data_IF_340102144290
#
_entry.id   IF_340102144290
#
_cell.length_a   1.000
_cell.length_b   1.000
_cell.length_c   1.000
_cell.angle_alpha   90.00
_cell.angle_beta   90.00
_cell.angle_gamma   90.00
#
_symmetry.space_group_name_H-M   'P 1'
#
loop_
_entity.id
_entity.type
_entity.pdbx_description
1 polymer ?
#
# COMPACT_ATOMS: atom_id res chain seq x y z
N UNK A 1 26.22 -54.58 -7.24
CA UNK A 1 26.79 -53.14 -7.45
C UNK A 1 25.83 -52.35 -6.66
N UNK A 2 26.48 -51.59 -5.82
CA UNK A 2 25.80 -50.75 -5.29
C UNK A 2 26.53 -49.43 -5.50
N UNK A 3 26.03 -48.31 -6.98
CA UNK A 3 26.25 -47.09 -7.31
C UNK A 3 25.89 -45.96 -6.35
N UNK A 4 26.94 -45.24 -5.49
CA UNK A 4 26.97 -44.10 -4.63
C UNK A 4 27.07 -43.16 -5.64
N UNK A 5 26.14 -42.05 -5.79
CA UNK A 5 26.60 -40.81 -6.24
C UNK A 5 26.81 -39.75 -5.56
N UNK A 6 27.64 -39.51 -5.48
CA UNK A 6 28.11 -37.84 -4.59
C UNK A 6 27.72 -36.90 -5.42
N UNK A 7 26.47 -36.46 -5.00
CA UNK A 7 26.06 -35.04 -5.76
C UNK A 7 26.40 -34.10 -4.73
N UNK A 8 27.48 -33.41 -5.20
CA UNK A 8 28.23 -32.18 -4.98
C UNK A 8 26.93 -31.24 -4.85
N UNK A 9 26.23 -30.80 -4.00
CA UNK A 9 25.34 -29.44 -3.22
C UNK A 9 26.27 -28.84 -3.25
N UNK A 10 26.25 -27.64 -4.73
CA UNK A 10 27.15 -26.36 -4.31
C UNK A 10 25.61 -25.73 -3.78
N UNK A 11 26.08 -25.17 -2.15
CA UNK A 11 25.47 -24.49 -1.37
C UNK A 11 26.02 -22.89 -1.83
N UNK A 12 25.22 -22.36 -2.69
CA UNK A 12 24.98 -21.04 -3.26
C UNK A 12 24.43 -20.22 -1.37
N UNK A 13 25.44 -20.16 -0.73
CA UNK A 13 25.67 -19.37 0.51
C UNK A 13 24.93 -18.08 -0.04
N UNK A 14 23.19 -17.59 0.24
CA UNK A 14 22.67 -16.20 0.03
C UNK A 14 23.10 -15.61 0.93
N UNK A 15 24.50 -14.54 0.27
CA UNK A 15 24.64 -14.09 1.40
C UNK A 15 23.72 -12.70 1.48
N UNK A 16 22.31 -11.91 2.82
CA UNK A 16 21.78 -11.24 2.68
C UNK A 16 22.96 -10.24 2.89
N UNK A 17 22.63 -9.08 1.99
CA UNK A 17 23.51 -7.51 1.89
C UNK A 17 22.55 -6.81 3.03
N UNK A 18 23.80 -6.27 3.59
CA UNK A 18 23.13 -4.81 4.22
C UNK A 18 23.50 -3.58 3.05
N UNK A 19 22.24 -3.17 2.73
CA UNK A 19 22.00 -2.24 1.88
C UNK A 19 21.38 -0.71 2.82
N UNK A 20 22.52 0.12 2.37
CA UNK A 20 21.95 1.49 3.18
C UNK A 20 21.63 3.04 2.26
N UNK A 21 20.17 3.12 2.73
CA UNK A 21 19.70 4.50 1.61
C UNK A 21 19.85 5.53 2.26
N UNK A 22 20.55 6.26 1.74
CA UNK A 22 20.25 8.37 2.51
C UNK A 22 18.75 9.04 1.66
N UNK A 23 18.37 8.87 2.53
CA UNK A 23 16.94 10.06 2.45
C UNK A 23 16.59 11.26 2.80
N UNK A 24 16.84 12.71 2.32
CA UNK A 24 16.92 13.46 2.77
C UNK A 24 15.74 14.39 1.95
N UNK A 25 14.48 14.87 3.06
CA UNK A 25 13.54 15.24 2.83
C UNK A 25 13.37 16.76 2.80
N UNK A 26 13.18 17.40 1.67
CA UNK A 26 13.37 18.82 1.61
C UNK A 26 11.71 18.91 0.73
N UNK A 27 11.97 20.82 0.59
CA UNK A 27 10.89 21.26 0.21
C UNK A 27 11.43 21.63 -1.39
N UNK A 28 10.54 21.48 -2.54
CA UNK A 28 10.84 21.78 -3.87
C UNK A 28 9.86 22.40 -4.72
N UNK A 29 10.15 23.42 -5.21
CA UNK A 29 9.17 24.01 -6.18
C UNK A 29 9.23 22.91 -7.02
N UNK A 30 7.66 22.43 -8.01
CA UNK A 30 7.93 21.17 -8.86
C UNK A 30 6.61 21.66 -9.85
N UNK A 31 6.77 21.62 -11.03
CA UNK A 31 5.53 21.33 -12.08
C UNK A 31 5.04 20.51 -12.67
N UNK A 32 4.64 19.11 -12.24
CA UNK A 32 5.03 18.04 -12.92
C UNK A 32 3.81 18.07 -14.08
N UNK A 33 3.17 18.84 -14.37
CA UNK A 33 1.64 18.80 -14.86
C UNK A 33 1.99 20.33 -15.92
N UNK A 34 3.13 20.65 -16.17
CA UNK A 34 4.07 22.07 -16.83
C UNK A 34 2.76 23.02 -17.25
N UNK A 35 1.93 22.94 -16.23
CA UNK A 35 0.94 24.22 -15.63
C UNK A 35 2.01 25.55 -15.81
N UNK A 36 1.20 26.78 -15.77
CA UNK A 36 2.10 28.33 -15.52
C UNK A 36 2.46 28.11 -14.11
N UNK A 37 2.10 27.32 -13.21
CA UNK A 37 2.18 27.75 -11.68
C UNK A 37 2.85 26.28 -10.91
N UNK A 38 4.48 26.65 -10.42
CA UNK A 38 4.87 25.83 -9.47
C UNK A 38 4.10 25.09 -8.50
N UNK A 39 4.16 24.11 -8.10
CA UNK A 39 3.92 24.36 -6.20
C UNK A 39 4.70 23.69 -5.69
N UNK A 40 5.04 24.00 -4.25
CA UNK A 40 6.06 24.03 -3.54
C UNK A 40 5.32 22.14 -2.71
N UNK A 41 6.21 21.39 -2.92
CA UNK A 41 5.86 19.72 -2.32
C UNK A 41 7.56 19.34 -1.60
N UNK A 42 7.22 18.13 -0.66
CA UNK A 42 8.05 17.54 -0.49
C UNK A 42 8.70 16.68 -1.40
N UNK A 43 9.96 16.81 -1.40
CA UNK A 43 10.44 15.72 -2.08
C UNK A 43 11.42 14.55 -1.30
N UNK A 44 12.34 14.08 -1.80
CA UNK A 44 13.28 12.82 -1.42
C UNK A 44 14.51 13.21 -2.31
N UNK A 45 15.80 13.49 -1.70
CA UNK A 45 17.02 13.67 -2.37
C UNK A 45 16.28 14.65 -3.99
N UNK A 46 15.56 15.35 -3.59
CA UNK A 46 15.56 16.55 -4.67
C UNK A 46 14.54 15.98 -5.77
N UNK A 47 14.06 14.27 -5.50
CA UNK A 47 12.82 13.86 -6.83
C UNK A 47 11.96 13.80 -6.39
N UNK A 48 10.73 13.95 -7.51
CA UNK A 48 9.37 13.98 -6.97
C UNK A 48 8.87 13.16 -8.00
N UNK A 49 8.61 11.69 -8.54
CA UNK A 49 8.42 10.85 -7.31
C UNK A 49 10.13 10.76 -6.67
N UNK A 50 9.91 10.25 -5.25
CA UNK A 50 11.06 9.79 -5.13
C UNK A 50 12.12 8.61 -5.52
N UNK A 51 13.19 8.68 -5.40
CA UNK A 51 13.92 7.41 -5.29
C UNK A 51 13.94 5.96 -5.45
N UNK A 52 13.71 5.31 -5.97
CA UNK A 52 12.99 3.45 -5.58
C UNK A 52 14.45 3.03 -5.15
N UNK A 53 13.64 2.63 -4.03
CA UNK A 53 14.89 1.71 -3.55
C UNK A 53 14.94 0.24 -3.66
N UNK A 54 16.19 -0.17 -4.54
CA UNK A 54 15.63 -1.61 -4.71
C UNK A 54 16.77 -2.13 -3.57
N UNK A 55 16.03 -3.46 -3.14
CA UNK A 55 17.03 -4.87 -2.20
C UNK A 55 16.07 -5.83 -2.70
N UNK A 56 17.21 -6.88 -2.49
CA UNK A 56 16.93 -8.43 -2.80
C UNK A 56 16.05 -9.12 -1.16
N UNK A 57 15.55 -10.22 -1.83
CA UNK A 57 14.78 -10.72 -0.69
C UNK A 57 15.58 -11.05 0.47
N UNK A 58 15.69 -10.66 1.58
CA UNK A 58 16.66 -11.08 2.67
C UNK A 58 17.37 -10.35 3.02
N UNK A 59 18.29 -9.36 1.88
CA UNK A 59 19.17 -7.80 2.61
C UNK A 59 18.60 -7.99 3.76
N UNK A 60 19.42 -7.01 4.68
CA UNK A 60 18.85 -6.03 5.56
C UNK A 60 18.88 -4.99 5.07
N UNK A 61 17.76 -3.73 5.32
CA UNK A 61 17.98 -2.83 4.90
C UNK A 61 18.04 -1.82 6.19
N UNK A 62 18.97 -0.21 5.97
CA UNK A 62 19.59 0.42 6.54
C UNK A 62 18.53 1.58 5.80
N UNK A 63 18.18 2.92 6.36
CA UNK A 63 18.09 3.67 5.99
C UNK A 63 18.15 4.94 6.80
N UNK A 64 18.83 6.09 6.35
CA UNK A 64 18.94 6.93 7.31
C UNK A 64 17.79 8.40 6.41
N UNK A 65 17.35 8.80 7.35
CA UNK A 65 16.05 10.12 6.83
C UNK A 65 16.61 10.82 7.72
N UNK A 66 16.54 12.01 7.15
CA UNK A 66 16.91 13.12 6.86
C UNK A 66 15.85 14.03 7.01
N UNK A 67 15.14 15.11 7.90
CA UNK A 67 14.20 16.47 7.86
C UNK A 67 14.93 17.20 7.70
N UNK A 68 15.20 17.78 6.05
CA UNK A 68 15.38 19.40 5.91
C UNK A 68 14.01 20.37 5.72
N UNK A 69 13.23 19.99 6.09
CA UNK A 69 12.06 20.82 5.76
C UNK A 69 12.38 21.93 6.86
N UNK A 70 11.27 22.72 6.49
CA UNK A 70 11.96 24.85 7.93
C UNK A 70 11.01 24.23 8.92
N UNK A 71 9.69 24.32 8.45
CA UNK A 71 8.62 24.22 9.33
C UNK A 71 7.71 23.13 9.62
N UNK A 72 7.96 21.71 9.63
CA UNK A 72 7.42 20.79 9.06
C UNK A 72 7.87 19.39 9.88
N UNK A 73 7.02 19.00 10.45
CA UNK A 73 7.55 17.49 11.26
C UNK A 73 7.54 16.59 10.01
N UNK A 74 8.56 15.44 9.96
CA UNK A 74 8.40 14.30 8.73
C UNK A 74 8.68 12.82 9.34
N UNK A 75 7.49 12.08 9.11
CA UNK A 75 8.35 10.28 9.27
C UNK A 75 7.93 9.53 7.61
N UNK A 76 8.71 8.47 7.40
CA UNK A 76 8.80 7.80 6.30
C UNK A 76 8.22 6.46 6.71
N UNK A 77 6.78 5.71 6.10
CA UNK A 77 6.57 4.25 6.43
C UNK A 77 7.07 4.21 4.97
N UNK A 78 6.92 2.47 5.42
CA UNK A 78 7.46 1.46 4.33
C UNK A 78 6.23 0.88 4.08
N UNK A 79 5.20 1.11 3.12
CA UNK A 79 4.04 0.34 2.81
C UNK A 79 4.35 -1.40 1.82
N UNK A 80 3.70 -1.75 2.84
CA UNK A 80 3.56 -2.99 3.04
C UNK A 80 4.36 -4.27 3.09
N UNK A 81 6.01 -3.32 3.67
CA UNK A 81 6.84 -4.09 4.44
C UNK A 81 6.58 -4.33 5.97
N UNK A 82 6.81 -5.77 6.39
CA UNK A 82 6.11 -6.06 7.76
C UNK A 82 6.83 -5.64 8.95
N UNK A 83 7.70 -5.32 8.76
CA UNK A 83 8.68 -4.88 9.69
C UNK A 83 8.88 -5.87 11.15
N UNK A 84 8.71 -6.81 11.18
CA UNK A 84 9.34 -8.62 11.98
C UNK A 84 10.80 -7.82 12.61
N UNK A 85 10.20 -7.31 13.85
CA UNK A 85 11.11 -7.42 14.74
C UNK A 85 11.82 -5.51 14.81
N UNK A 86 11.45 -4.62 14.18
CA UNK A 86 11.65 -3.52 13.24
C UNK A 86 9.97 -2.42 13.71
N UNK A 87 9.46 -2.47 14.84
CA UNK A 87 8.02 -1.98 14.98
C UNK A 87 8.62 -0.33 14.99
N UNK A 88 9.20 -0.26 15.55
CA UNK A 88 9.96 1.27 15.79
C UNK A 88 10.22 1.76 14.60
N UNK A 89 10.43 1.12 13.53
CA UNK A 89 10.79 2.04 12.37
C UNK A 89 9.80 1.80 11.12
N UNK A 90 8.12 1.64 11.70
CA UNK A 90 7.39 1.53 10.57
C UNK A 90 6.40 2.89 10.37
N UNK A 91 7.21 4.01 11.22
CA UNK A 91 6.96 5.37 10.51
C UNK A 91 6.06 6.35 10.66
N UNK A 92 5.63 5.70 11.46
CA UNK A 92 3.91 6.43 12.11
C UNK A 92 3.81 7.71 13.31
N UNK A 93 3.81 8.36 13.49
CA UNK A 93 4.03 9.47 13.90
C UNK A 93 3.08 9.15 15.31
N UNK A 94 3.10 9.64 16.47
CA UNK A 94 2.57 9.18 17.53
C UNK A 94 2.12 8.04 17.83
N UNK A 95 2.40 6.66 17.11
CA UNK A 95 2.13 4.92 17.20
C UNK A 95 3.66 4.49 17.54
N UNK A 96 4.36 4.62 16.33
CA UNK A 96 5.66 3.64 16.28
C UNK A 96 6.72 4.68 16.48
N UNK A 97 6.85 5.96 16.48
CA UNK A 97 7.79 6.71 16.90
C UNK A 97 7.36 8.50 16.68
N UNK A 98 8.11 9.18 17.36
CA UNK A 98 7.88 10.72 17.23
C UNK A 98 8.23 11.26 15.76
N UNK A 99 7.66 12.06 14.96
CA UNK A 99 7.87 12.95 14.04
C UNK A 99 9.55 13.89 14.12
N UNK A 100 10.03 13.89 13.16
CA UNK A 100 11.78 13.60 12.74
C UNK A 100 10.97 15.64 12.73
N UNK A 101 12.28 16.20 13.42
CA UNK A 101 11.94 17.66 13.34
C UNK A 101 13.12 18.38 11.94
N UNK A 102 12.73 19.92 12.00
CA UNK A 102 13.69 20.66 10.76
C UNK A 102 15.21 21.22 11.36
N UNK A 103 16.28 21.44 10.39
CA UNK A 103 17.06 22.15 10.59
C UNK A 103 18.50 21.86 9.11
N UNK A 104 18.59 22.86 8.60
CA UNK A 104 19.70 22.80 7.65
C UNK A 104 19.85 22.24 6.05
N UNK A 105 20.74 22.61 5.20
CA UNK A 105 20.12 23.29 3.88
C UNK A 105 21.24 22.69 2.65
N UNK A 106 20.32 22.73 1.36
CA UNK A 106 21.11 22.63 -0.02
C UNK A 106 20.13 22.89 -1.25
N UNK A 107 20.63 23.22 -2.38
CA UNK A 107 19.02 23.40 -3.30
C UNK A 107 20.02 22.09 -4.96
N UNK A 108 18.93 22.05 -5.50
CA UNK A 108 19.01 22.14 -6.86
C UNK A 108 17.47 21.62 -7.74
N UNK A 109 17.59 22.56 -8.71
CA UNK A 109 16.56 22.80 -10.14
C UNK A 109 16.67 21.33 -11.07
N UNK A 110 15.47 21.43 -11.42
CA UNK A 110 15.21 20.42 -12.62
C UNK A 110 14.04 20.90 -13.50
N UNK A 111 14.20 21.05 -14.61
CA UNK A 111 13.13 20.79 -16.06
C UNK A 111 11.88 20.32 -16.24
N UNK A 112 11.05 20.67 -16.85
CA UNK A 112 9.71 19.91 -16.90
C UNK A 112 9.72 19.30 -17.71
N UNK A 113 9.11 17.50 -17.89
CA UNK A 113 10.05 16.35 -18.17
C UNK A 113 8.68 15.90 -19.48
N UNK A 114 7.21 16.47 -19.14
CA UNK A 114 6.08 16.41 -20.10
C UNK A 114 5.93 15.23 -19.68
N UNK A 115 4.90 14.49 -20.43
CA UNK A 115 4.25 12.56 -20.11
C UNK A 115 5.69 11.85 -20.12
N UNK A 116 5.70 11.05 -18.91
CA UNK A 116 7.25 9.83 -18.94
C UNK A 116 6.61 8.80 -20.02
N UNK A 117 7.39 8.76 -20.96
CA UNK A 117 7.28 7.44 -21.89
C UNK A 117 8.45 6.89 -21.22
N UNK A 118 8.33 5.18 -21.93
CA UNK A 118 9.12 4.49 -21.74
C UNK A 118 9.33 3.85 -22.97
N UNK A 119 10.63 3.37 -23.66
CA UNK A 119 10.70 2.48 -24.93
C UNK A 119 10.53 1.16 -24.68
N UNK A 120 9.78 0.36 -25.72
CA UNK A 120 9.73 -1.18 -25.25
C UNK A 120 10.02 -1.75 -26.96
N UNK A 121 10.60 -2.89 -26.80
CA UNK A 121 11.06 -3.90 -27.96
C UNK A 121 9.61 -4.21 -28.60
N UNK A 122 9.26 -4.38 -29.69
CA UNK A 122 8.39 -5.26 -29.90
C UNK A 122 8.18 -6.66 -29.97
N UNK A 123 6.93 -7.15 -29.88
CA UNK A 123 6.52 -8.62 -29.40
C UNK A 123 7.38 -9.46 -28.32
N UNK A 124 7.85 -8.37 -27.33
CA UNK A 124 8.51 -8.65 -26.02
C UNK A 124 7.23 -8.87 -24.56
N UNK A 125 7.45 -8.99 -23.55
CA UNK A 125 7.03 -9.46 -22.88
C UNK A 125 7.72 -8.48 -21.46
N UNK A 126 6.66 -7.74 -21.25
CA UNK A 126 7.13 -7.15 -20.15
C UNK A 126 6.81 -6.92 -18.57
N UNK A 127 7.32 -7.05 -17.69
CA UNK A 127 6.52 -6.73 -16.07
C UNK A 127 5.87 -5.30 -15.99
N UNK A 128 5.02 -4.69 -15.66
CA UNK A 128 4.89 -3.30 -15.28
C UNK A 128 4.25 -3.57 -13.82
N UNK A 129 5.14 -2.68 -12.92
CA UNK A 129 4.98 -2.63 -11.38
C UNK A 129 4.25 -1.50 -11.23
N UNK A 130 2.86 -1.35 -10.47
CA UNK A 130 2.19 -0.42 -10.52
C UNK A 130 1.84 -0.01 -9.29
N UNK A 131 2.26 1.39 -9.07
CA UNK A 131 1.58 1.64 -7.31
C UNK A 131 0.73 2.56 -7.39
N UNK A 132 -0.73 2.33 -6.56
CA UNK A 132 -1.44 3.21 -6.07
C UNK A 132 -1.15 4.64 -5.30
N UNK A 133 -0.38 5.08 -5.40
CA UNK A 133 0.11 6.55 -4.99
C UNK A 133 -0.86 7.70 -5.15
N UNK A 134 -2.06 7.45 -5.11
CA UNK A 134 -3.11 8.45 -4.97
C UNK A 134 -3.91 8.91 -3.76
N UNK A 135 -4.16 10.03 -3.19
CA UNK A 135 -4.20 10.20 -1.88
C UNK A 135 -5.91 10.08 -1.50
N UNK A 136 -6.59 10.42 -3.22
CA UNK A 136 -7.82 10.00 -2.83
C UNK A 136 -8.91 8.95 -3.48
N UNK A 137 -8.48 9.41 -5.13
CA UNK A 137 -9.57 8.68 -5.71
C UNK A 137 -8.70 7.16 -6.55
N UNK A 138 -10.04 6.38 -6.01
CA UNK A 138 -9.32 5.20 -7.23
C UNK A 138 -9.18 5.64 -8.86
N UNK A 139 -8.16 4.62 -9.29
CA UNK A 139 -8.03 5.28 -11.09
C UNK A 139 -8.08 3.70 -11.31
N UNK A 140 -8.91 3.85 -12.55
CA UNK A 140 -8.91 2.44 -13.79
C UNK A 140 -7.38 2.63 -14.65
N UNK A 141 -6.44 1.59 -14.41
CA UNK A 141 -5.21 2.07 -15.41
C UNK A 141 -5.42 0.92 -16.05
N UNK A 142 -5.33 1.56 -17.53
CA UNK A 142 -5.17 0.34 -18.69
C UNK A 142 -4.33 1.17 -19.96
N UNK A 143 -3.91 0.00 -20.48
CA UNK A 143 -2.76 0.47 -21.84
C UNK A 143 -3.70 -0.11 -22.85
N UNK A 144 -3.83 1.06 -23.88
CA UNK A 144 -4.37 0.97 -25.05
C UNK A 144 -4.16 -0.18 -25.76
N UNK A 145 -5.21 -0.88 -26.21
CA UNK A 145 -5.19 -1.85 -26.88
C UNK A 145 -3.99 -3.48 -26.79
N UNK A 146 -4.20 -3.37 -25.28
CA UNK A 146 -3.64 -4.51 -24.91
C UNK A 146 -4.12 -5.02 -23.44
N UNK A 147 -4.11 -5.98 -23.44
CA UNK A 147 -4.17 -6.98 -22.32
C UNK A 147 -3.35 -6.87 -21.10
N UNK A 148 -3.63 -7.43 -19.73
CA UNK A 148 -2.80 -7.43 -18.83
C UNK A 148 -3.09 -8.79 -18.25
N UNK A 149 -1.98 -9.52 -17.71
CA UNK A 149 -2.19 -10.18 -16.95
C UNK A 149 -1.27 -9.95 -15.36
N UNK A 150 -2.33 -9.96 -14.46
CA UNK A 150 -2.02 -9.83 -12.89
C UNK A 150 -1.67 -11.19 -12.85
N UNK A 151 -0.54 -10.64 -12.26
CA UNK A 151 0.98 -12.06 -11.16
C UNK A 151 1.28 -11.63 -9.79
N UNK A 152 1.05 -10.65 -9.81
CA UNK A 152 0.99 -10.31 -7.95
C UNK A 152 0.20 -9.00 -7.48
N UNK A 153 -0.22 -9.02 -6.16
CA UNK A 153 -1.18 -7.98 -5.87
C UNK A 153 0.03 -7.94 -4.60
N UNK A 154 0.24 -6.26 -4.52
CA UNK A 154 0.89 -5.93 -3.04
C UNK A 154 2.06 -6.68 -2.21
N UNK A 155 2.95 -6.84 -3.36
CA UNK A 155 4.29 -8.48 -3.21
C UNK A 155 3.88 -9.77 -3.21
N UNK A 156 3.08 -10.28 -3.47
CA UNK A 156 2.28 -11.53 -3.27
C UNK A 156 1.67 -12.08 -4.49
N UNK A 157 2.36 -13.14 -4.96
CA UNK A 157 2.24 -13.94 -6.49
C UNK A 157 0.66 -14.20 -6.05
N UNK A 158 -0.27 -13.80 -6.96
CA UNK A 158 -1.41 -14.77 -7.41
C UNK A 158 -1.56 -15.68 -8.48
N UNK A 159 -2.62 -16.11 -8.51
CA UNK A 159 -2.99 -16.82 -9.59
C UNK A 159 -3.50 -16.10 -10.79
N UNK A 160 -2.61 -16.36 -12.32
CA UNK A 160 -2.33 -15.52 -13.14
C UNK A 160 -3.53 -15.01 -13.72
N UNK A 161 -4.55 -14.00 -13.98
CA UNK A 161 -5.91 -13.41 -14.34
C UNK A 161 -5.42 -12.13 -15.41
N UNK A 162 -6.43 -12.61 -16.22
CA UNK A 162 -6.20 -11.71 -17.63
C UNK A 162 -7.18 -10.67 -17.36
N UNK A 163 -7.07 -9.18 -17.88
CA UNK A 163 -7.40 -8.07 -17.56
C UNK A 163 -7.44 -7.18 -18.75
N UNK A 164 -8.71 -6.57 -18.72
CA UNK A 164 -7.89 -4.86 -19.69
C UNK A 164 -7.79 -3.86 -19.13
N UNK A 165 -8.27 -3.33 -17.77
CA UNK A 165 -8.19 -2.83 -17.18
C UNK A 165 -7.48 -3.15 -15.37
N UNK A 166 -6.81 -2.29 -14.97
CA UNK A 166 -6.61 -2.28 -13.50
C UNK A 166 -7.04 -1.58 -12.28
N UNK A 167 -8.37 -1.69 -11.74
CA UNK A 167 -8.70 -0.81 -10.27
C UNK A 167 -7.79 -0.83 -9.40
N UNK A 168 -6.71 0.86 -9.73
CA UNK A 168 -5.76 1.12 -8.65
C UNK A 168 -6.57 2.09 -7.35
N UNK A 169 -6.81 1.33 -6.41
CA UNK A 169 -7.19 1.78 -4.64
C UNK A 169 -5.56 2.72 -4.28
N UNK A 170 -5.71 3.93 -3.57
CA UNK A 170 -4.63 4.24 -2.66
C UNK A 170 -4.10 3.31 -1.85
N UNK A 171 -2.81 2.79 -2.05
CA UNK A 171 -2.01 2.05 -0.93
C UNK A 171 -1.44 0.67 -1.81
N UNK A 172 -2.38 0.36 -3.01
CA UNK A 172 -1.95 -0.87 -3.48
C UNK A 172 -1.11 -1.21 -5.10
N UNK A 173 -0.66 -2.07 -4.80
CA UNK A 173 0.35 -2.28 -5.84
C UNK A 173 -0.06 -3.35 -6.27
N UNK A 174 0.75 -3.40 -7.84
CA UNK A 174 0.07 -4.83 -8.83
C UNK A 174 1.53 -5.26 -9.88
N UNK A 175 1.38 -5.94 -9.74
CA UNK A 175 2.53 -6.45 -10.86
C UNK A 175 1.53 -6.91 -12.28
N UNK A 176 1.64 -6.39 -13.52
CA UNK A 176 1.16 -7.28 -14.56
C UNK A 176 2.00 -7.49 -15.71
N UNK A 177 2.20 -8.56 -16.50
CA UNK A 177 2.61 -9.12 -17.62
C UNK A 177 1.88 -8.12 -18.66
N UNK A 178 2.51 -7.91 -19.88
CA UNK A 178 1.75 -7.72 -20.83
C UNK A 178 2.48 -7.90 -21.88
N UNK A 179 2.29 -8.22 -23.16
CA UNK A 179 2.78 -7.92 -24.63
C UNK A 179 2.53 -7.05 -25.48
N UNK A 180 4.34 -6.79 -25.49
CA UNK A 180 4.34 -5.29 -27.06
C UNK A 180 3.69 -6.09 -27.90
N UNK A 181 2.65 -6.06 -28.91
CA UNK A 181 2.53 -6.82 -30.12
C UNK A 181 3.67 -6.23 -31.24
N UNK A 182 2.99 -6.85 -32.30
CA UNK A 182 4.00 -6.78 -33.75
C UNK A 182 3.61 -4.96 -34.03
N UNK A 183 3.57 -4.83 -33.54
CA UNK A 183 3.53 -3.15 -33.88
C UNK A 183 4.53 -2.12 -35.07
N UNK A 184 4.49 -1.10 -35.89
CA UNK A 184 5.74 -0.76 -36.73
C UNK A 184 5.99 0.20 -35.51
N UNK A 185 7.42 -0.27 -35.47
CA UNK A 185 8.59 1.07 -34.86
C UNK A 185 8.34 2.33 -34.33
N UNK A 186 8.05 3.05 -33.70
CA UNK A 186 7.80 4.53 -33.35
C UNK A 186 6.15 4.14 -33.36
N UNK A 187 5.50 3.80 -33.01
CA UNK A 187 4.12 3.65 -32.40
C UNK A 187 3.96 4.02 -31.13
N UNK A 188 3.33 4.80 -30.68
CA UNK A 188 2.68 5.35 -29.35
C UNK A 188 1.73 4.74 -28.63
N UNK A 189 1.37 4.19 -27.49
CA UNK A 189 -0.06 3.64 -26.94
C UNK A 189 -0.09 4.26 -25.55
N UNK A 190 -1.21 4.99 -25.46
CA UNK A 190 -1.33 5.85 -24.34
C UNK A 190 -1.86 5.07 -22.97
N UNK A 191 -0.68 4.68 -21.91
CA UNK A 191 -1.23 4.12 -20.59
C UNK A 191 -2.24 5.36 -19.86
N UNK A 192 -3.48 4.95 -19.81
CA UNK A 192 -4.56 5.52 -19.53
C UNK A 192 -5.25 5.55 -17.95
N UNK A 193 -5.28 6.20 -17.03
CA UNK A 193 -5.95 6.10 -16.19
C UNK A 193 -7.16 7.27 -16.05
N UNK A 194 -8.10 6.71 -15.61
CA UNK A 194 -9.39 7.23 -15.38
C UNK A 194 -10.42 7.06 -14.27
N UNK A 195 -11.00 8.18 -13.59
CA UNK A 195 -11.61 7.75 -12.44
C UNK A 195 -12.96 6.79 -12.40
N UNK A 196 -12.87 5.72 -11.71
CA UNK A 196 -14.16 5.02 -10.85
C UNK A 196 -14.76 5.69 -9.86
N UNK A 197 -15.95 4.86 -9.87
CA UNK A 197 -16.84 4.71 -8.74
C UNK A 197 -17.25 6.97 -8.17
N UNK A 198 -17.97 7.02 -9.17
CA UNK A 198 -18.03 9.03 -8.88
C UNK A 198 -19.19 8.80 -8.60
N UNK A 199 -19.63 9.15 -7.32
CA UNK A 199 -20.64 9.65 -6.53
C UNK A 199 -20.12 11.39 -6.39
N UNK A 200 -21.49 12.17 -6.80
CA UNK A 200 -21.02 13.56 -6.16
C UNK A 200 -21.80 13.52 -4.29
N UNK A 201 -20.64 13.49 -3.70
CA UNK A 201 -20.83 14.10 -2.60
C UNK A 201 -20.03 15.35 -1.94
N UNK A 202 -20.82 16.49 -1.43
CA UNK A 202 -19.52 17.26 -0.63
C UNK A 202 -20.06 16.72 0.56
N UNK A 203 -19.09 16.61 1.49
CA UNK A 203 -19.03 16.41 2.86
C UNK A 203 -17.88 15.86 3.65
N UNK A 204 -16.98 16.81 4.61
CA UNK A 204 -15.98 16.91 5.05
C UNK A 204 -16.97 16.41 6.31
N UNK A 205 -16.73 15.57 7.23
CA UNK A 205 -17.63 15.18 8.68
C UNK A 205 -16.66 15.43 9.82
N UNK A 206 -16.65 16.65 10.66
CA UNK A 206 -16.10 16.70 11.50
C UNK A 206 -15.95 15.48 12.86
N UNK A 207 -15.65 14.87 12.84
CA UNK A 207 -15.38 13.76 14.06
C UNK A 207 -14.04 13.74 14.47
N UNK A 208 -13.67 14.15 16.31
CA UNK A 208 -12.71 13.73 16.97
C UNK A 208 -11.75 12.34 16.38
N UNK A 209 -10.36 12.79 16.55
CA UNK A 209 -9.54 11.75 16.51
C UNK A 209 -9.42 11.00 18.49
N UNK A 210 -10.14 10.03 18.59
CA UNK A 210 -10.42 8.47 19.36
C UNK A 210 -9.58 8.02 18.74
N UNK A 211 -8.33 7.82 19.07
CA UNK A 211 -7.39 6.51 18.43
C UNK A 211 -7.81 5.19 19.40
N UNK A 212 -8.90 4.74 18.92
CA UNK A 212 -9.43 3.49 19.87
C UNK A 212 -7.82 1.91 19.36
N UNK A 213 -7.93 2.02 20.40
CA UNK A 213 -7.14 0.73 20.47
C UNK A 213 -7.83 -0.82 21.17
N UNK A 214 -6.65 -1.88 20.18
CA UNK A 214 -7.68 -3.10 20.31
C UNK A 214 -6.51 -3.96 20.78
N UNK A 215 -6.24 -4.63 21.60
CA UNK A 215 -5.36 -5.89 22.11
C UNK A 215 -5.52 -7.05 21.63
N UNK A 216 -4.23 -7.82 21.13
CA UNK A 216 -4.60 -8.62 20.28
C UNK A 216 -3.19 -9.45 20.78
N UNK A 217 -3.77 -10.92 21.45
CA UNK A 217 -3.07 -12.22 21.74
C UNK A 217 -2.22 -12.13 20.96
N UNK A 218 -0.47 -12.94 21.44
CA UNK A 218 0.50 -13.08 20.34
C UNK A 218 0.08 -14.86 19.62
N UNK A 219 -0.06 -15.09 18.29
CA UNK A 219 -0.13 -16.07 17.61
C UNK A 219 -1.53 -16.75 17.47
N UNK A 220 -2.94 -15.34 17.94
CA UNK A 220 -3.81 -14.95 17.65
C UNK A 220 -4.68 -15.21 16.07
N UNK A 221 -5.76 -15.54 16.02
CA UNK A 221 -6.02 -15.61 14.35
C UNK A 221 -7.43 -14.75 14.78
N UNK A 222 -7.02 -13.34 14.38
CA UNK A 222 -8.46 -11.95 14.28
C UNK A 222 -8.87 -11.98 12.53
N UNK A 223 -10.50 -12.03 12.84
CA UNK A 223 -11.20 -11.53 11.90
C UNK A 223 -11.64 -9.97 12.28
N UNK A 224 -10.81 -9.08 11.30
CA UNK A 224 -11.29 -7.81 11.15
C UNK A 224 -11.99 -8.01 10.10
N UNK A 225 -13.65 -6.56 10.43
CA UNK A 225 -14.93 -6.75 9.87
C UNK A 225 -14.60 -5.16 9.27
N UNK A 226 -14.37 -4.42 7.97
CA UNK A 226 -15.07 -3.39 7.78
C UNK A 226 -16.17 -3.12 6.92
N UNK A 227 -16.85 -2.34 8.13
CA UNK A 227 -18.55 -2.54 7.86
C UNK A 227 -18.22 -0.83 6.96
N UNK A 228 -18.87 -1.16 5.75
CA UNK A 228 -19.13 0.23 5.58
C UNK A 228 -21.02 0.79 6.06
N UNK A 229 -20.88 2.48 6.31
CA UNK A 229 -22.06 2.64 6.48
C UNK A 229 -22.30 3.85 5.82
N UNK A 230 -23.83 4.66 5.42
CA UNK A 230 -23.88 5.31 4.54
C UNK A 230 -23.31 6.83 4.89
N UNK A 231 -22.97 7.87 4.14
CA UNK A 231 -22.79 8.92 4.58
C UNK A 231 -23.98 9.47 4.99
N UNK A 232 -23.65 11.43 5.19
CA UNK A 232 -25.45 12.21 5.47
C UNK A 232 -25.89 12.69 4.59
N UNK A 233 -25.12 12.32 3.09
CA UNK A 233 -26.00 12.39 1.82
C UNK A 233 -26.80 10.91 1.93
N UNK A 234 -26.79 9.98 2.44
CA UNK A 234 -27.22 8.72 2.02
C UNK A 234 -26.23 7.70 0.92
N UNK A 235 -25.36 8.03 0.91
CA UNK A 235 -24.61 7.65 -0.09
C UNK A 235 -23.67 6.37 0.71
N UNK A 236 -23.05 5.42 -0.09
CA UNK A 236 -22.26 4.19 0.28
C UNK A 236 -21.09 4.81 -0.39
N UNK A 237 -20.03 4.90 0.16
CA UNK A 237 -18.64 4.93 -0.17
C UNK A 237 -17.61 3.62 -0.20
N UNK A 238 -16.77 3.66 -1.21
CA UNK A 238 -15.59 2.64 -0.75
C UNK A 238 -14.97 3.07 0.11
N UNK A 239 -14.09 2.32 0.94
CA UNK A 239 -13.00 2.80 1.69
C UNK A 239 -12.05 1.53 1.73
N UNK A 240 -10.68 1.97 0.94
CA UNK A 240 -9.87 1.05 1.42
C UNK A 240 -9.25 0.96 2.60
N UNK A 241 -8.35 -0.06 3.02
CA UNK A 241 -8.21 -0.17 4.66
C UNK A 241 -6.91 -1.04 4.40
N UNK A 242 -6.19 -0.31 5.10
CA UNK A 242 -4.76 -0.53 5.01
C UNK A 242 -4.34 -1.34 6.28
N UNK A 243 -3.55 -2.35 6.61
CA UNK A 243 -3.20 -2.58 8.21
C UNK A 243 -1.86 -2.85 8.13
N UNK A 244 -1.02 -2.16 8.92
CA UNK A 244 0.25 -2.33 9.15
C UNK A 244 0.96 -3.39 10.04
N UNK A 245 2.16 -3.84 9.78
CA UNK A 245 2.71 -4.81 10.40
C UNK A 245 2.38 -6.10 9.74
N UNK A 246 1.40 -5.94 9.12
CA UNK A 246 0.72 -7.64 8.25
C UNK A 246 0.07 -7.38 6.99
N UNK A 247 0.24 -8.75 6.44
CA UNK A 247 -0.92 -8.76 5.18
C UNK A 247 -1.91 -9.60 5.64
N UNK A 248 -3.30 -9.56 5.09
CA UNK A 248 -4.52 -10.02 5.39
C UNK A 248 -5.00 -11.22 4.46
N UNK A 249 -5.30 -11.96 4.69
CA UNK A 249 -6.19 -12.38 4.15
C UNK A 249 -7.84 -12.06 3.54
N UNK A 250 -8.00 -11.43 2.64
CA UNK A 250 -9.43 -11.21 2.41
C UNK A 250 -10.51 -13.03 2.01
N UNK A 251 -11.42 -12.90 3.03
CA UNK A 251 -11.49 -13.93 3.56
C UNK A 251 -12.97 -14.15 2.92
N UNK A 252 -14.28 -13.06 3.36
CA UNK A 252 -15.23 -12.87 3.05
C UNK A 252 -16.04 -11.28 2.35
N UNK A 253 -16.77 -11.10 1.80
CA UNK A 253 -17.45 -9.61 1.61
C UNK A 253 -19.28 -9.88 1.57
N UNK A 254 -19.96 -8.89 1.77
CA UNK A 254 -21.35 -9.68 1.72
C UNK A 254 -22.20 -7.94 1.84
N UNK A 255 -23.34 -8.02 1.49
CA UNK A 255 -23.90 -6.55 1.16
C UNK A 255 -24.48 -6.15 3.06
N UNK A 256 -25.03 -4.98 2.88
CA UNK A 256 -25.90 -4.68 3.95
C UNK A 256 -25.07 -4.69 5.73
N UNK A 257 -25.74 -4.78 6.37
CA UNK A 257 -24.36 -4.56 7.78
C UNK A 257 -24.08 -6.12 8.21
N UNK A 258 -22.90 -6.21 8.39
CA UNK A 258 -22.47 -6.98 9.52
C UNK A 258 -22.96 -7.68 11.02
N UNK A 259 -23.95 -8.76 10.66
CA UNK A 259 -24.24 -9.69 12.19
C UNK A 259 -23.60 -10.84 12.23
N UNK A 260 -22.20 -10.30 13.38
CA UNK A 260 -21.54 -11.26 13.36
C UNK A 260 -22.16 -13.08 13.83
N UNK A 261 -23.33 -13.04 14.53
CA UNK A 261 -23.89 -14.30 14.53
C UNK A 261 -24.63 -14.98 13.39
N UNK A 262 -24.47 -14.20 12.23
CA UNK A 262 -25.00 -15.28 10.78
C UNK A 262 -23.87 -14.85 10.19
N UNK A 263 -22.94 -13.93 10.01
CA UNK A 263 -21.71 -13.97 9.14
C UNK A 263 -20.13 -14.56 9.60
N UNK A 264 -20.06 -14.53 11.01
CA UNK A 264 -19.09 -15.30 11.55
C UNK A 264 -17.87 -16.02 10.54
N UNK A 265 -18.82 -16.94 10.25
CA UNK A 265 -18.47 -18.59 9.46
C UNK A 265 -18.55 -18.18 7.94
N UNK A 266 -18.95 -17.33 7.28
CA UNK A 266 -18.78 -16.95 5.76
C UNK A 266 -17.69 -16.60 5.95
N UNK A 267 -17.12 -17.49 4.34
CA UNK A 267 -15.66 -17.60 3.58
C UNK A 267 -16.19 -17.97 2.02
N UNK A 268 -16.87 -16.60 1.52
CA UNK A 268 -17.33 -16.55 0.32
C UNK A 268 -15.97 -16.50 -1.01
N UNK A 269 -14.68 -15.89 -0.43
CA UNK A 269 -13.72 -15.99 -1.40
C UNK A 269 -12.86 -17.28 -1.50
N UNK A 270 -13.04 -18.20 -2.52
CA UNK A 270 -12.87 -19.94 -2.93
C UNK A 270 -10.50 -19.72 -2.56
N UNK A 271 -10.65 -18.34 -3.00
CA UNK A 271 -8.78 -18.42 -3.19
C UNK A 271 -8.57 -17.12 -2.58
N UNK A 272 -8.85 -17.12 -1.18
CA UNK A 272 -8.48 -15.65 -0.35
C UNK A 272 -7.28 -15.09 -1.05
N UNK A 273 -7.19 -13.66 -1.36
CA UNK A 273 -5.91 -13.04 -1.58
C UNK A 273 -5.73 -12.56 -0.25
N UNK A 274 -3.68 -12.85 0.03
CA UNK A 274 -3.26 -12.18 0.97
C UNK A 274 -2.59 -11.03 0.34
N UNK A 275 -2.73 -9.69 0.84
CA UNK A 275 -2.45 -8.97 0.98
C UNK A 275 -2.72 -7.21 2.01
N UNK A 276 -1.86 -6.32 1.89
CA UNK A 276 -2.13 -5.29 2.95
C UNK A 276 -3.15 -4.31 2.86
N UNK A 277 -3.68 -3.61 1.81
CA UNK A 277 -4.84 -3.48 1.44
C UNK A 277 -5.66 -3.81 0.84
N UNK A 278 -7.29 -3.42 1.65
CA UNK A 278 -8.12 -4.45 1.10
C UNK A 278 -9.66 -3.17 1.39
N UNK A 279 -10.09 -3.04 -0.01
CA UNK A 279 -11.20 -2.51 -0.03
C UNK A 279 -12.46 -3.09 0.67
N UNK A 280 -13.53 -2.21 1.50
CA UNK A 280 -14.64 -1.88 2.00
C UNK A 280 -15.76 -1.12 0.75
N UNK A 281 -16.13 -2.49 -0.36
CA UNK A 281 -16.91 -2.22 -1.34
C UNK A 281 -18.05 -0.99 -0.95
N UNK A 282 -18.43 -0.47 -1.58
CA UNK A 282 -20.61 -0.09 -1.21
C UNK A 282 -21.37 -1.43 -2.23
N UNK A 283 -22.17 -1.53 -1.02
CA UNK A 283 -23.19 -2.38 -1.82
C UNK A 283 -24.74 -1.33 -1.96
N UNK A 284 -24.71 -1.75 -3.60
CA UNK A 284 -25.55 -0.71 -3.71
C UNK A 284 -27.57 -1.48 -4.39
N UNK A 285 -28.03 -1.47 -3.25
CA UNK A 285 -29.38 -2.17 -3.16
C UNK A 285 -30.26 -1.54 -3.84
N UNK A 286 -31.11 -1.65 -4.56
CA UNK A 286 -32.26 -1.26 -5.20
C UNK A 286 -33.64 -1.06 -4.77
N UNK A 287 -33.51 -1.70 -3.39
CA UNK A 287 -34.33 -1.81 -2.76
C UNK A 287 -34.71 -0.76 -1.54
N UNK A 288 -33.20 -0.60 -1.25
CA UNK A 288 -33.11 0.20 0.02
C UNK A 288 -32.67 -0.49 1.35
N UNK A 289 -32.66 -1.61 1.07
CA UNK A 289 -32.18 -2.47 2.04
C UNK A 289 -30.49 -1.72 3.11
N UNK A 290 -30.51 -2.09 3.88
CA UNK A 290 -30.27 -1.32 4.82
C UNK A 290 -28.79 -0.92 5.66
N UNK A 291 -27.93 -1.85 4.65
CA UNK A 291 -26.27 -1.38 4.89
C UNK A 291 -25.40 -1.28 3.70
N UNK A 292 -24.85 -0.61 3.93
CA UNK A 292 -23.74 -0.26 2.83
C UNK A 292 -22.77 -1.31 2.37
N UNK A 293 -22.69 -2.84 2.91
CA UNK A 293 -21.99 -3.63 2.62
C UNK A 293 -20.33 -3.46 3.37
N UNK A 294 -19.95 -4.73 3.46
CA UNK A 294 -18.95 -5.25 4.66
C UNK A 294 -17.73 -5.92 3.73
N UNK A 295 -16.26 -6.08 4.37
CA UNK A 295 -15.44 -6.70 3.58
C UNK A 295 -14.38 -7.29 5.15
N UNK A 296 -14.52 -8.62 5.43
CA UNK A 296 -14.12 -9.23 6.11
C UNK A 296 -12.17 -9.97 6.30
N UNK A 297 -11.48 -9.41 6.44
CA UNK A 297 -10.25 -9.98 6.46
C UNK A 297 -9.41 -10.43 7.72
N UNK A 298 -8.59 -11.46 7.55
CA UNK A 298 -8.16 -11.85 8.82
C UNK A 298 -6.35 -12.39 8.28
N UNK A 299 -6.24 -11.61 9.89
CA UNK A 299 -4.47 -11.67 10.09
C UNK A 299 -4.21 -12.87 11.10
N UNK A 300 -3.09 -13.04 11.22
CA UNK A 300 -2.71 -14.13 12.48
C UNK A 300 -1.26 -12.76 12.95
N UNK A 301 -2.04 -13.02 13.80
CA UNK A 301 -1.09 -12.00 14.97
C UNK A 301 0.38 -12.36 15.75
N UNK A 302 1.45 -12.38 14.72
CA UNK A 302 2.83 -13.14 14.41
C UNK A 302 3.60 -11.76 14.48
N UNK A 303 3.28 -11.01 14.77
CA UNK A 303 4.34 -9.61 14.96
C UNK A 303 3.77 -8.72 16.19
N UNK A 304 4.96 -8.96 16.97
CA UNK A 304 4.55 -7.98 18.47
C UNK A 304 4.68 -6.15 17.99
N UNK A 305 3.78 -5.49 18.20
CA UNK A 305 3.67 -4.03 17.91
C UNK A 305 2.98 -3.62 18.25
N UNK A 306 2.93 -1.92 17.78
CA UNK A 306 1.15 -1.38 17.85
C UNK A 306 1.06 -0.69 16.24
N UNK A 307 0.28 -1.52 15.59
CA UNK A 307 -0.23 -1.52 14.43
C UNK A 307 -1.62 -0.85 13.37
N UNK A 308 -1.08 0.26 12.71
CA UNK A 308 -2.37 1.44 12.52
C UNK A 308 -3.03 0.56 11.63
N UNK A 309 -4.50 0.67 11.52
CA UNK A 309 -5.22 -0.48 10.80
C UNK A 309 -6.07 0.91 10.31
N UNK A 310 -6.31 1.39 9.45
CA UNK A 310 -6.61 2.95 8.82
C UNK A 310 -7.73 2.99 7.27
N UNK A 311 -8.26 3.94 6.97
CA UNK A 311 -8.71 4.44 5.78
C UNK A 311 -7.43 4.92 4.83
N UNK A 312 -7.21 3.95 3.36
CA UNK A 312 -5.41 4.68 2.33
C UNK A 312 -6.50 5.96 2.10
N UNK A 313 -7.05 6.32 2.44
CA UNK A 313 -7.96 7.34 1.75
C UNK A 313 -7.17 8.73 2.51
N UNK A 314 -6.34 10.07 2.27
CA UNK A 314 -5.83 10.16 3.43
C UNK A 314 -6.58 11.17 3.98
N UNK A 315 -7.19 12.41 3.27
CA UNK A 315 -8.28 12.90 4.41
C UNK A 315 -9.47 12.54 5.22
N UNK A 316 -9.92 10.40 5.17
CA UNK A 316 -10.60 9.90 6.07
C UNK A 316 -9.93 9.34 7.20
N UNK A 317 -8.31 9.51 6.75
CA UNK A 317 -7.02 8.78 7.88
C UNK A 317 -7.02 10.30 8.79
N UNK A 318 -6.95 11.57 8.38
CA UNK A 318 -6.96 12.70 8.88
C UNK A 318 -7.83 12.65 9.89
N UNK A 319 -8.98 12.85 9.31
CA UNK A 319 -10.58 12.67 9.67
C UNK A 319 -10.67 11.43 10.91
N UNK A 320 -9.89 10.65 11.26
CA UNK A 320 -10.28 9.39 12.56
C UNK A 320 -10.68 8.77 11.99
N UNK A 321 -10.75 8.12 10.48
CA UNK A 321 -10.49 6.36 10.16
C UNK A 321 -9.60 5.96 10.07
N UNK A 322 -9.32 5.36 11.51
CA UNK A 322 -7.85 5.13 12.14
C UNK A 322 -8.12 3.98 13.48
N UNK A 323 -7.80 2.96 13.52
CA UNK A 323 -7.49 2.48 14.86
C UNK A 323 -6.00 1.73 15.27
N UNK A 324 -5.98 1.34 15.93
CA UNK A 324 -4.35 0.78 16.14
C UNK A 324 -4.52 -0.42 16.97
N UNK A 325 -3.75 -1.64 16.39
CA UNK A 325 -3.81 -2.93 17.05
C UNK A 325 -2.64 -3.01 18.17
N UNK A 326 -2.98 -3.21 19.58
CA UNK A 326 -1.88 -3.44 20.33
C UNK A 326 -1.52 -4.82 20.29
N UNK A 327 -0.77 -5.51 19.60
CA UNK A 327 -0.38 -6.69 19.69
C UNK A 327 0.92 -7.11 20.30
N UNK A 328 0.60 -8.08 21.47
CA UNK A 328 1.42 -8.86 22.59
C UNK A 328 2.40 -7.71 22.82
N UNK A 329 2.18 -6.14 23.42
CA UNK A 329 3.49 -5.10 23.30
C UNK A 329 4.61 -5.87 24.68
N UNK A 330 3.77 -6.66 25.23
CA UNK A 330 5.18 -6.90 26.43
C UNK A 330 5.99 -8.15 25.38
N UNK A 331 6.12 -8.36 24.40
CA UNK A 331 7.05 -9.50 23.89
C UNK A 331 7.98 -8.49 22.77
N UNK A 332 7.65 -7.21 22.52
CA UNK A 332 8.15 -6.18 21.72
C UNK A 332 9.77 -6.30 21.92
N UNK A 333 10.13 -5.99 23.25
CA UNK A 333 11.47 -6.33 23.37
C UNK A 333 12.18 -7.98 23.27
N UNK A 334 11.53 -8.74 23.12
CA UNK A 334 11.92 -9.94 22.79
C UNK A 334 12.20 -10.07 21.38
N UNK A 335 11.80 -9.17 20.35
CA UNK A 335 11.66 -9.47 19.13
C UNK A 335 12.06 -8.11 19.06
N UNK A 336 12.59 -7.49 19.13
CA UNK A 336 13.51 -5.73 18.87
C UNK A 336 14.86 -6.24 18.37
N UNK A 337 14.95 -6.07 17.00
CA UNK A 337 16.64 -6.20 16.45
C UNK A 337 17.22 -4.58 16.96
N UNK A 338 16.90 -3.70 18.07
CA UNK A 338 17.74 -2.79 18.51
C UNK A 338 17.76 -3.10 20.04
N UNK A 339 19.14 -2.75 20.00
CA UNK A 339 19.34 -2.89 21.50
C UNK A 339 18.89 -1.36 21.74
N UNK A 340 17.79 -1.53 23.22
CA UNK A 340 17.66 -0.28 23.84
C UNK A 340 19.32 -0.23 24.50
N UNK A 341 19.39 0.84 24.65
CA UNK A 341 20.49 1.61 25.28
C UNK A 341 20.20 2.31 26.53
#
# INVERSE_FOLDING_TARGET
MKRLIIGSLLFTLCHAALRRFELNINYKDINPDCHSRSFRVPTINGHFPGPTLYATQGDEIEILVRNSLPNANTSIHYHGIRQIGSTESDGVPGVTQDAITPGSTFTSKETCPGYTTFDVEPNTVYRLRIIGGNTFRTLALAIKHHNMTLIEVDGELVHPYETSFLEVTPGQRFSVLFRTGDYTPGMVFAIGTSYLWRQRGRGITENGFDLHTYRIAYNETVDLVFQNSKNRDGGCLLHPWHTHGHSHYVIASGPGDYNHTLHKHIRNFKYPLYKDTSVAYPYFSNDGSEGCGWTKVRIKADNPGFWAVHCHITTHMIQGKMIVLEEAPDLISRFSLYNRQ
#
